data_IF_782818005496
#
_entry.id   IF_782818005496
#
_cell.length_a   1.000
_cell.length_b   1.000
_cell.length_c   1.000
_cell.angle_alpha   90.00
_cell.angle_beta   90.00
_cell.angle_gamma   90.00
#
_symmetry.space_group_name_H-M   'P 1'
#
loop_
_entity.id
_entity.type
_entity.pdbx_description
1 polymer ?
#
# COMPACT_ATOMS: atom_id res chain seq x y z
N UNK A 1 1.50 11.36 24.85
CA UNK A 1 1.72 11.26 23.54
C UNK A 1 0.76 11.98 22.52
N UNK A 2 -0.58 12.00 23.17
CA UNK A 2 -1.48 12.00 21.86
C UNK A 2 -2.17 13.20 21.75
N UNK A 3 -1.71 14.46 22.65
CA UNK A 3 -1.88 15.89 22.66
C UNK A 3 -1.10 16.74 22.05
N UNK A 4 0.00 15.84 21.40
CA UNK A 4 1.19 16.79 20.64
C UNK A 4 0.97 17.00 18.96
N UNK A 5 0.57 15.67 18.59
CA UNK A 5 0.39 15.55 17.51
C UNK A 5 -0.87 16.61 16.38
N UNK A 6 -1.90 16.93 17.46
CA UNK A 6 -2.96 17.53 17.19
C UNK A 6 -2.80 19.25 16.96
N UNK A 7 -1.92 19.70 17.50
CA UNK A 7 -1.32 20.92 17.87
C UNK A 7 -0.33 21.64 16.65
N UNK A 8 0.66 20.22 16.06
CA UNK A 8 1.25 20.64 14.85
C UNK A 8 0.93 20.96 13.92
N UNK A 9 -0.42 20.18 14.06
CA UNK A 9 -1.41 20.34 12.47
C UNK A 9 -2.19 21.04 11.74
N UNK A 10 -3.00 22.02 13.25
CA UNK A 10 -3.62 23.78 13.17
C UNK A 10 -2.55 23.87 12.65
N UNK A 11 -0.83 23.70 12.86
CA UNK A 11 0.16 25.06 12.18
C UNK A 11 0.58 24.58 10.99
N UNK A 12 0.62 23.19 10.49
CA UNK A 12 0.18 23.36 9.15
C UNK A 12 -0.64 23.58 8.63
N UNK A 13 -2.02 23.62 8.80
CA UNK A 13 -2.88 24.01 7.68
C UNK A 13 -3.33 25.79 7.45
N UNK A 14 -2.70 26.44 9.08
CA UNK A 14 -2.44 27.79 8.90
C UNK A 14 -1.01 28.39 8.47
N UNK A 15 0.55 26.94 8.21
CA UNK A 15 1.23 27.31 7.82
C UNK A 15 1.53 27.16 5.88
N UNK A 16 0.14 26.66 5.78
CA UNK A 16 -0.02 26.38 4.51
C UNK A 16 -1.10 27.74 3.98
N UNK A 17 -1.35 28.20 4.78
CA UNK A 17 -1.96 29.81 4.62
C UNK A 17 -1.01 31.23 4.88
N UNK A 18 0.40 30.50 5.05
CA UNK A 18 1.11 31.92 5.38
C UNK A 18 2.53 31.40 4.09
N UNK A 19 2.52 30.29 3.59
CA UNK A 19 3.86 29.45 3.14
C UNK A 19 3.88 29.99 1.45
N UNK A 20 4.07 31.15 1.67
CA UNK A 20 4.78 31.35 -0.13
C UNK A 20 5.19 33.05 0.20
N UNK A 21 6.34 32.95 -0.03
CA UNK A 21 6.96 34.10 -0.48
C UNK A 21 7.97 34.94 1.03
N UNK A 22 9.04 34.48 1.51
CA UNK A 22 9.99 35.10 2.20
C UNK A 22 11.40 35.14 2.13
N UNK A 23 11.72 34.99 0.56
CA UNK A 23 12.60 35.53 -0.19
C UNK A 23 13.42 36.80 -0.88
N UNK A 24 12.26 37.88 -0.74
CA UNK A 24 12.57 39.24 -1.67
C UNK A 24 12.91 40.38 -0.50
N UNK A 25 13.18 39.99 0.53
CA UNK A 25 13.49 41.54 1.91
C UNK A 25 15.03 41.82 1.74
N UNK A 26 16.16 40.62 1.08
CA UNK A 26 17.42 40.67 1.52
C UNK A 26 17.53 42.14 0.74
N UNK A 27 17.31 42.53 -0.50
CA UNK A 27 17.64 43.32 -1.27
C UNK A 27 17.68 44.75 -1.20
N UNK A 28 16.62 44.73 -0.50
CA UNK A 28 15.88 46.46 -0.21
C UNK A 28 16.84 46.93 0.74
N UNK A 29 17.50 46.18 2.02
CA UNK A 29 17.99 46.33 3.19
C UNK A 29 19.65 46.95 2.84
N UNK A 30 20.25 46.37 1.28
CA UNK A 30 21.23 46.61 0.53
C UNK A 30 21.12 48.23 0.36
N UNK A 31 20.21 48.54 -0.34
CA UNK A 31 19.74 49.75 -1.29
C UNK A 31 20.53 50.89 -0.09
N UNK A 32 19.62 50.81 1.02
CA UNK A 32 18.96 51.94 1.60
C UNK A 32 20.48 51.96 2.52
N UNK A 33 21.59 51.51 2.54
CA UNK A 33 23.15 51.66 2.79
C UNK A 33 24.20 52.77 2.29
N UNK A 34 23.51 53.70 1.14
CA UNK A 34 24.23 53.68 -0.37
C UNK A 34 24.14 55.45 -0.43
N UNK A 35 23.05 55.55 0.30
CA UNK A 35 23.00 57.29 -0.03
C UNK A 35 23.21 58.65 0.68
N UNK A 36 24.42 59.00 1.00
CA UNK A 36 25.19 59.80 2.16
C UNK A 36 25.04 61.41 0.86
N UNK A 37 23.47 61.67 0.23
CA UNK A 37 23.88 63.15 -0.10
C UNK A 37 22.42 63.73 -0.46
N UNK A 38 21.75 65.01 0.57
CA UNK A 38 20.86 65.84 -0.03
C UNK A 38 19.22 64.93 0.59
N UNK A 39 19.02 65.49 2.06
CA UNK A 39 18.17 65.69 2.97
C UNK A 39 17.04 66.43 2.14
N UNK A 40 16.98 67.27 1.44
CA UNK A 40 15.91 68.28 0.94
C UNK A 40 14.78 67.95 0.04
N UNK A 41 16.10 66.94 -1.05
CA UNK A 41 15.37 66.76 -2.10
C UNK A 41 14.47 65.40 -1.90
N UNK A 42 15.24 64.36 -0.75
CA UNK A 42 14.64 63.28 -0.24
C UNK A 42 13.18 63.99 0.01
N UNK A 43 13.19 64.65 1.26
CA UNK A 43 11.74 64.62 2.15
C UNK A 43 10.85 65.66 0.75
N UNK A 44 11.46 66.74 -0.28
CA UNK A 44 10.42 66.76 -1.25
C UNK A 44 9.93 65.74 -2.22
N UNK A 45 10.94 64.53 -2.23
CA UNK A 45 9.99 63.75 -3.21
C UNK A 45 9.01 62.81 -2.13
N UNK A 46 9.67 62.55 -1.08
CA UNK A 46 8.53 62.08 0.00
C UNK A 46 7.29 62.59 0.52
N UNK A 47 6.99 64.06 -0.06
CA UNK A 47 6.00 65.16 0.12
C UNK A 47 5.41 64.62 -1.71
N UNK A 48 6.13 64.59 -2.58
CA UNK A 48 5.71 64.20 -3.97
C UNK A 48 5.13 63.41 -4.23
N UNK A 49 5.45 61.63 -4.18
CA UNK A 49 5.29 60.92 -4.48
C UNK A 49 3.56 60.56 -4.44
N UNK A 50 2.94 60.95 -5.44
CA UNK A 50 1.62 59.99 -5.69
C UNK A 50 1.48 59.08 -4.79
N UNK A 51 0.39 59.15 -3.91
CA UNK A 51 0.39 57.87 -3.42
C UNK A 51 0.12 56.67 -3.77
N UNK A 52 1.09 55.75 -2.88
CA UNK A 52 1.31 54.32 -3.78
C UNK A 52 0.11 54.00 -3.78
N UNK A 53 0.03 53.16 -5.30
CA UNK A 53 -1.67 52.08 -5.30
C UNK A 53 -1.75 51.66 -4.39
N UNK A 54 -1.21 51.38 -3.44
CA UNK A 54 -1.53 50.12 -2.14
C UNK A 54 -1.67 51.14 -1.13
N UNK A 55 -1.62 52.67 -1.16
CA UNK A 55 -1.88 53.39 0.21
C UNK A 55 -3.54 53.38 0.94
N UNK A 56 -4.39 53.16 -0.33
CA UNK A 56 -5.70 52.67 -0.30
C UNK A 56 -6.02 51.69 0.31
N UNK A 57 -5.74 50.59 -0.07
CA UNK A 57 -5.66 49.27 0.43
C UNK A 57 -4.73 49.08 2.17
N UNK A 58 -3.90 49.64 2.75
CA UNK A 58 -3.40 49.54 3.74
C UNK A 58 -4.75 50.80 4.31
N UNK A 59 -5.13 51.86 4.56
CA UNK A 59 -6.11 52.52 5.12
C UNK A 59 -7.57 51.66 5.13
N UNK A 60 -7.76 50.89 4.22
CA UNK A 60 -8.86 50.53 4.20
C UNK A 60 -8.91 49.02 5.23
N UNK A 61 -7.46 48.61 5.60
CA UNK A 61 -7.07 47.46 5.96
C UNK A 61 -7.04 47.98 7.70
N UNK A 62 -6.53 49.22 7.81
CA UNK A 62 -6.33 49.51 8.97
C UNK A 62 -7.82 49.68 10.09
N UNK A 63 -8.71 50.80 8.81
CA UNK A 63 -10.11 51.17 9.44
C UNK A 63 -10.87 49.96 9.60
N UNK A 64 -10.33 48.28 8.94
CA UNK A 64 -10.98 47.30 9.39
C UNK A 64 -10.52 46.97 10.81
N UNK A 65 -9.27 47.05 11.07
CA UNK A 65 -8.94 46.57 12.05
C UNK A 65 -9.29 47.14 13.85
N UNK A 66 -9.95 48.40 13.06
CA UNK A 66 -10.93 49.47 13.81
C UNK A 66 -12.13 49.26 14.28
N UNK A 67 -13.01 49.08 13.43
CA UNK A 67 -14.03 48.69 13.57
C UNK A 67 -14.25 46.91 14.35
N UNK A 68 -13.26 46.11 13.94
CA UNK A 68 -13.13 45.03 14.56
C UNK A 68 -12.81 44.69 16.30
N UNK A 69 -12.46 46.03 16.23
CA UNK A 69 -12.06 46.19 17.96
C UNK A 69 -13.14 46.92 18.26
N UNK A 70 -13.95 48.23 17.47
CA UNK A 70 -15.26 48.68 17.97
C UNK A 70 -16.52 47.38 17.69
N UNK A 71 -15.76 46.44 17.72
CA UNK A 71 -17.10 45.38 17.34
C UNK A 71 -18.39 46.01 16.50
N UNK A 72 -17.95 47.35 15.95
CA UNK A 72 -19.08 47.59 14.83
C UNK A 72 -18.89 46.56 13.35
N UNK A 73 -20.08 45.63 13.28
CA UNK A 73 -20.79 44.50 12.43
C UNK A 73 -20.78 44.83 10.72
N UNK A 74 -21.55 46.23 11.07
CA UNK A 74 -21.78 46.86 9.49
C UNK A 74 -20.60 47.37 8.66
N UNK A 75 -19.69 47.98 9.89
CA UNK A 75 -18.41 48.67 9.21
C UNK A 75 -17.59 47.74 9.10
N UNK A 76 -17.30 46.30 9.64
CA UNK A 76 -16.72 45.16 8.94
C UNK A 76 -16.99 44.68 7.90
N UNK A 77 -18.16 44.27 7.55
CA UNK A 77 -19.12 43.75 6.68
C UNK A 77 -18.58 44.87 5.25
N UNK A 78 -18.53 45.80 5.71
CA UNK A 78 -18.18 47.16 4.42
C UNK A 78 -16.51 47.08 4.01
N UNK A 79 -16.00 47.23 4.93
CA UNK A 79 -14.66 47.35 5.15
C UNK A 79 -13.83 45.82 4.24
N UNK A 80 -14.48 44.55 4.54
CA UNK A 80 -14.25 43.32 3.69
C UNK A 80 -14.60 43.12 2.78
N UNK A 81 -15.81 43.59 2.24
CA UNK A 81 -16.35 43.96 0.73
C UNK A 81 -15.05 45.37 -0.34
N UNK A 82 -15.43 46.43 0.41
CA UNK A 82 -14.44 46.81 -0.57
C UNK A 82 -13.18 46.36 -0.11
N UNK A 83 -12.20 46.03 0.39
CA UNK A 83 -11.10 45.17 0.44
C UNK A 83 -11.15 44.25 -0.89
N UNK A 84 -12.62 43.49 -0.87
CA UNK A 84 -12.19 42.44 -1.67
C UNK A 84 -12.28 42.96 -3.40
N UNK A 85 -13.00 43.98 -3.25
CA UNK A 85 -13.08 45.03 -4.41
C UNK A 85 -12.06 45.25 -5.20
N UNK A 86 -11.13 46.03 -4.20
CA UNK A 86 -9.96 46.16 -4.29
C UNK A 86 -8.78 45.20 -4.76
N UNK A 87 -9.26 43.93 -4.90
CA UNK A 87 -8.24 42.97 -5.67
C UNK A 87 -8.30 43.35 -6.74
N UNK A 88 -6.74 42.92 -7.22
CA UNK A 88 -6.91 42.58 -8.87
C UNK A 88 -5.34 41.37 -8.51
N UNK A 89 -5.34 41.07 -10.04
CA UNK A 89 -4.64 40.11 -10.52
C UNK A 89 -3.10 39.56 -10.22
N UNK A 90 -2.65 41.03 -9.68
CA UNK A 90 -1.32 41.02 -8.94
C UNK A 90 -1.51 40.77 -7.58
N UNK A 91 -2.36 41.53 -6.65
CA UNK A 91 -2.35 41.95 -5.73
C UNK A 91 -3.66 41.16 -4.81
N UNK A 92 -2.99 40.88 -3.56
CA UNK A 92 -4.24 40.44 -2.80
C UNK A 92 -4.72 41.19 -1.39
N UNK A 93 -5.42 41.80 -1.08
CA UNK A 93 -5.77 42.90 -0.31
C UNK A 93 -5.96 42.45 1.42
N UNK A 94 -6.52 41.11 1.06
CA UNK A 94 -7.44 40.60 2.49
C UNK A 94 -7.38 39.05 2.38
N UNK A 95 -6.75 38.22 3.23
CA UNK A 95 -6.60 36.90 3.45
C UNK A 95 -7.73 36.21 4.25
N UNK A 96 -8.12 35.14 3.82
CA UNK A 96 -9.23 34.08 4.15
C UNK A 96 -9.11 34.19 5.75
N UNK A 97 -8.07 33.99 6.35
CA UNK A 97 -7.79 33.80 7.79
C UNK A 97 -7.91 34.78 8.60
N UNK A 98 -8.11 36.20 7.94
CA UNK A 98 -8.16 37.36 8.09
C UNK A 98 -10.11 37.28 8.52
N UNK A 99 -10.67 37.40 7.43
CA UNK A 99 -11.97 37.33 7.61
C UNK A 99 -12.35 36.17 8.30
N UNK A 100 -12.23 35.04 8.55
CA UNK A 100 -12.24 34.00 9.24
C UNK A 100 -12.00 34.90 10.94
N UNK A 101 -11.46 35.14 11.05
CA UNK A 101 -11.09 36.16 12.88
C UNK A 101 -11.63 37.04 13.06
N UNK A 102 -12.00 37.58 12.24
CA UNK A 102 -13.04 38.97 12.13
C UNK A 102 -13.95 38.55 12.61
N UNK A 103 -15.15 37.11 11.46
CA UNK A 103 -16.11 36.85 11.48
C UNK A 103 -16.42 36.38 12.71
N UNK A 104 -15.27 35.46 13.30
CA UNK A 104 -15.69 34.41 14.40
C UNK A 104 -15.51 35.16 15.62
N UNK A 105 -14.63 36.19 16.08
CA UNK A 105 -14.25 36.85 16.94
C UNK A 105 -16.00 37.94 17.52
N UNK A 106 -16.69 38.42 15.91
CA UNK A 106 -17.87 39.34 16.28
C UNK A 106 -18.71 38.18 15.61
N UNK A 107 -19.13 36.54 16.42
CA UNK A 107 -19.94 35.63 15.84
C UNK A 107 -20.82 36.29 15.01
N UNK A 108 -20.39 36.97 13.37
CA UNK A 108 -20.85 37.12 12.28
C UNK A 108 -21.19 35.50 11.60
N UNK A 109 -21.62 34.75 11.74
CA UNK A 109 -21.59 33.50 11.67
C UNK A 109 -22.49 33.08 10.01
N UNK A 110 -23.22 33.79 9.73
CA UNK A 110 -23.66 34.33 8.41
C UNK A 110 -22.86 34.45 7.36
N UNK A 111 -22.25 35.57 7.64
CA UNK A 111 -20.69 36.12 6.63
C UNK A 111 -19.61 35.02 6.61
N UNK A 112 -19.46 34.26 7.06
CA UNK A 112 -18.72 33.35 7.59
C UNK A 112 -19.45 31.84 6.81
N UNK A 113 -20.23 31.75 7.17
CA UNK A 113 -20.55 30.63 5.99
C UNK A 113 -20.58 30.96 4.96
N UNK A 114 -21.02 32.10 4.29
CA UNK A 114 -20.64 32.15 2.87
C UNK A 114 -19.24 31.92 2.39
N UNK A 115 -18.24 32.94 3.13
CA UNK A 115 -17.13 32.56 3.03
C UNK A 115 -16.71 31.93 2.72
N UNK A 116 -17.13 30.65 3.57
CA UNK A 116 -16.46 29.00 3.47
C UNK A 116 -16.74 28.38 2.27
N UNK A 117 -18.19 28.30 2.05
CA UNK A 117 -18.74 27.91 0.63
C UNK A 117 -18.15 28.06 -0.39
N UNK A 118 -18.11 29.19 -0.70
CA UNK A 118 -17.58 30.39 -1.57
C UNK A 118 -15.55 29.81 -1.74
N UNK A 119 -15.10 29.79 -0.50
CA UNK A 119 -13.64 29.49 -0.51
C UNK A 119 -13.82 27.61 -1.07
N UNK A 120 -14.63 26.71 -0.04
CA UNK A 120 -14.39 25.50 -0.66
C UNK A 120 -14.42 25.27 -2.11
N UNK A 121 -16.02 25.93 -2.54
CA UNK A 121 -16.03 25.66 -4.09
C UNK A 121 -14.93 26.37 -5.22
N UNK A 122 -14.67 27.15 -4.72
CA UNK A 122 -13.22 27.87 -5.35
C UNK A 122 -11.70 27.18 -5.15
N UNK A 123 -11.79 25.89 -4.18
CA UNK A 123 -10.63 25.40 -3.79
C UNK A 123 -9.70 24.67 -4.89
N UNK A 124 -10.29 24.24 -6.25
CA UNK A 124 -9.89 23.53 -7.24
C UNK A 124 -9.62 24.54 -8.11
N UNK A 125 -10.21 25.58 -8.17
CA UNK A 125 -10.21 26.99 -9.07
C UNK A 125 -8.33 27.24 -9.37
N UNK A 126 -7.75 26.78 -10.84
CA UNK A 126 -6.59 26.82 -10.81
C UNK A 126 -6.02 28.30 -11.17
N UNK A 127 -7.28 29.55 -10.77
CA UNK A 127 -6.80 30.71 -11.20
C UNK A 127 -6.39 31.83 -10.09
N UNK A 128 -6.26 31.18 -9.13
CA UNK A 128 -4.88 31.63 -8.10
C UNK A 128 -3.72 31.86 -8.41
N UNK A 129 -3.14 31.98 -9.11
CA UNK A 129 -1.63 31.94 -9.68
C UNK A 129 -0.30 32.31 -8.15
N UNK A 130 0.10 31.53 -8.51
CA UNK A 130 1.69 31.62 -7.85
C UNK A 130 2.48 32.92 -7.78
N UNK A 131 2.17 33.87 -8.02
CA UNK A 131 2.99 35.24 -8.26
C UNK A 131 1.89 36.43 -7.36
N UNK A 132 0.67 35.64 -6.83
CA UNK A 132 -0.27 37.18 -6.07
C UNK A 132 0.83 37.80 -4.96
N UNK A 133 0.79 39.15 -5.05
CA UNK A 133 1.58 39.74 -3.79
C UNK A 133 0.16 39.82 -3.24
N UNK A 134 0.49 39.85 -1.84
CA UNK A 134 -0.25 40.01 -1.07
C UNK A 134 0.05 41.28 0.15
N UNK A 135 -0.94 41.94 0.03
CA UNK A 135 -0.83 43.08 0.83
C UNK A 135 -0.84 42.95 2.39
N UNK A 136 0.43 42.48 3.04
CA UNK A 136 0.03 42.02 4.29
C UNK A 136 1.17 42.79 5.37
N UNK A 137 1.59 42.16 6.61
CA UNK A 137 2.62 43.16 7.32
C UNK A 137 2.16 44.17 8.10
N UNK A 138 0.68 43.89 8.48
CA UNK A 138 0.22 45.35 9.43
C UNK A 138 -0.81 44.55 10.41
N UNK A 139 -0.59 45.61 11.43
CA UNK A 139 -2.18 45.23 12.60
C UNK A 139 -3.11 44.44 12.02
N UNK A 140 -3.53 44.53 10.99
CA UNK A 140 -4.86 43.33 10.96
C UNK A 140 -3.75 41.85 10.80
N UNK A 141 -3.53 41.69 9.93
CA UNK A 141 -2.77 40.33 9.80
C UNK A 141 -1.90 40.29 11.00
N UNK A 142 -1.04 41.28 11.98
CA UNK A 142 -0.45 40.57 13.43
C UNK A 142 -2.14 40.32 14.60
N UNK A 143 -3.57 41.08 14.44
CA UNK A 143 -4.80 40.49 14.84
C UNK A 143 -4.59 39.47 14.61
N UNK A 144 -5.20 38.64 13.29
CA UNK A 144 -5.38 37.56 12.47
C UNK A 144 -4.70 36.24 13.49
N UNK A 145 -3.10 36.36 13.33
CA UNK A 145 -2.56 35.72 13.81
C UNK A 145 -2.55 35.49 15.37
N UNK A 146 -2.28 36.20 15.91
CA UNK A 146 -3.01 36.38 17.41
C UNK A 146 -4.50 35.79 17.68
N UNK A 147 -5.41 35.84 17.14
CA UNK A 147 -6.00 35.43 17.20
C UNK A 147 -6.40 33.94 16.88
N UNK A 148 -5.88 33.61 15.84
CA UNK A 148 -5.91 32.28 15.24
C UNK A 148 -4.82 31.35 16.45
N UNK A 149 -3.37 32.02 16.72
CA UNK A 149 -2.84 31.09 17.73
C UNK A 149 -3.30 30.73 18.92
N UNK A 150 -4.23 31.96 20.30
CA UNK A 150 -5.16 31.80 20.93
C UNK A 150 -6.29 30.63 20.67
N UNK A 151 -6.78 30.20 19.22
CA UNK A 151 -7.20 29.58 19.24
C UNK A 151 -7.02 27.95 18.52
N UNK A 152 -5.87 28.13 18.43
CA UNK A 152 -5.28 26.66 17.58
C UNK A 152 -4.92 25.32 18.36
N UNK A 153 -6.77 25.35 18.55
CA UNK A 153 -6.96 24.00 19.85
C UNK A 153 -8.63 23.81 19.69
N UNK A 154 -8.46 22.48 19.86
CA UNK A 154 -10.15 22.26 19.68
C UNK A 154 -11.25 22.78 20.32
N UNK A 155 -10.51 23.66 21.08
CA UNK A 155 -11.61 24.73 22.03
C UNK A 155 -12.28 25.78 20.79
N UNK A 156 -11.20 26.18 19.91
CA UNK A 156 -12.09 26.82 18.79
C UNK A 156 -13.23 26.30 18.61
N UNK A 157 -13.17 25.10 17.36
CA UNK A 157 -14.84 24.58 16.80
C UNK A 157 -16.16 23.80 18.10
N UNK A 158 -15.27 23.52 19.10
CA UNK A 158 -16.37 23.07 20.38
C UNK A 158 -16.78 24.25 21.33
N UNK A 159 -16.03 25.90 20.76
CA UNK A 159 -16.42 27.24 21.38
C UNK A 159 -17.94 27.73 19.94
N UNK A 160 -17.64 27.48 18.94
CA UNK A 160 -18.23 27.66 17.66
C UNK A 160 -19.49 26.94 18.09
N UNK A 161 -19.48 25.32 18.24
CA UNK A 161 -20.27 24.28 17.81
C UNK A 161 -21.39 24.62 19.05
N UNK A 162 -20.82 25.48 20.38
CA UNK A 162 -22.00 25.89 21.67
C UNK A 162 -22.58 26.42 21.46
N UNK A 163 -21.85 27.98 20.56
CA UNK A 163 -23.08 29.14 20.20
C UNK A 163 -23.67 28.65 19.00
N UNK A 164 -23.58 27.73 18.37
CA UNK A 164 -24.18 27.62 17.37
C UNK A 164 -26.10 27.06 18.12
N UNK A 165 -25.62 26.41 18.73
CA UNK A 165 -26.05 25.05 19.64
C UNK A 165 -27.75 25.77 20.92
N UNK A 166 -26.60 27.55 21.30
CA UNK A 166 -27.42 28.04 22.50
C UNK A 166 -27.67 29.34 21.94
N UNK A 167 -27.01 30.23 21.04
CA UNK A 167 -27.30 31.53 20.88
C UNK A 167 -27.38 32.09 19.46
N UNK A 168 -27.64 31.54 18.69
CA UNK A 168 -27.52 31.45 16.90
C UNK A 168 -28.81 32.09 16.64
N UNK A 169 -28.59 32.57 15.81
CA UNK A 169 -29.79 33.61 14.99
C UNK A 169 -29.94 32.69 13.37
N UNK A 170 -28.83 31.88 12.72
CA UNK A 170 -29.08 30.87 11.86
C UNK A 170 -30.36 30.06 11.94
N UNK A 171 -30.61 29.82 10.37
CA UNK A 171 -31.92 28.51 10.30
C UNK A 171 -30.95 27.09 11.00
N UNK A 172 -31.51 26.20 11.32
CA UNK A 172 -31.13 25.11 11.38
C UNK A 172 -30.13 24.15 10.13
N UNK A 173 -30.75 24.30 8.72
CA UNK A 173 -29.84 24.12 7.52
C UNK A 173 -27.98 25.48 7.60
N UNK A 174 -28.22 26.53 7.86
CA UNK A 174 -27.60 26.97 7.99
C UNK A 174 -26.39 26.58 8.73
N UNK A 175 -26.82 25.92 10.15
CA UNK A 175 -26.27 25.72 11.23
C UNK A 175 -25.47 24.08 10.80
N UNK A 176 -25.73 23.64 10.42
CA UNK A 176 -25.90 21.81 9.52
C UNK A 176 -24.67 22.09 8.14
N UNK A 177 -24.95 22.91 7.47
CA UNK A 177 -23.90 23.65 6.49
C UNK A 177 -22.48 24.36 7.40
N UNK A 178 -23.01 25.27 7.87
CA UNK A 178 -21.43 25.67 8.57
C UNK A 178 -20.91 24.68 9.49
N UNK A 179 -21.48 23.54 10.22
CA UNK A 179 -20.19 22.55 11.02
C UNK A 179 -19.69 21.92 10.20
N UNK A 180 -20.60 21.24 8.33
CA UNK A 180 -19.51 20.44 7.80
C UNK A 180 -18.62 21.19 7.18
N UNK A 181 -19.04 22.68 6.62
CA UNK A 181 -17.85 23.48 6.36
C UNK A 181 -16.83 24.01 7.25
N UNK A 182 -16.62 23.43 8.54
CA UNK A 182 -15.72 23.79 9.65
C UNK A 182 -15.05 22.78 9.49
N UNK A 183 -15.58 21.23 9.75
CA UNK A 183 -15.00 19.85 9.32
C UNK A 183 -14.70 19.55 8.66
N UNK A 184 -15.10 19.95 7.17
CA UNK A 184 -14.48 19.55 5.85
C UNK A 184 -12.68 19.78 5.67
N UNK A 185 -12.04 20.82 6.24
CA UNK A 185 -10.88 20.52 5.60
C UNK A 185 -10.01 19.53 7.00
N UNK A 186 -10.57 19.16 7.75
CA UNK A 186 -10.12 18.40 8.49
C UNK A 186 -10.50 16.45 8.08
N UNK A 187 -11.27 16.60 6.93
CA UNK A 187 -11.52 14.79 6.51
C UNK A 187 -10.99 13.95 6.41
N UNK A 188 -9.88 14.63 6.06
CA UNK A 188 -8.75 13.24 5.10
C UNK A 188 -7.84 12.94 6.36
N UNK A 189 -7.56 13.99 7.46
CA UNK A 189 -6.85 13.78 8.15
C UNK A 189 -6.88 12.25 9.44
N UNK A 190 -8.19 12.14 9.57
CA UNK A 190 -7.65 10.63 10.41
C UNK A 190 -9.43 9.80 9.94
N UNK A 191 -9.71 8.05 10.44
CA UNK A 191 -10.71 7.69 10.00
C UNK A 191 -12.15 8.59 10.79
N UNK A 192 -11.86 8.82 12.16
CA UNK A 192 -12.96 9.60 12.65
C UNK A 192 -13.38 10.19 12.29
N UNK A 193 -12.45 11.67 11.60
CA UNK A 193 -13.11 12.98 10.94
C UNK A 193 -13.73 12.35 9.51
N UNK A 194 -12.88 11.60 8.56
CA UNK A 194 -13.73 10.61 7.59
C UNK A 194 -15.31 10.26 7.80
N UNK A 195 -15.45 9.89 9.15
CA UNK A 195 -17.04 9.12 9.35
C UNK A 195 -17.64 10.49 9.72
N UNK A 196 -17.23 11.59 10.30
CA UNK A 196 -17.55 12.52 11.38
C UNK A 196 -18.35 13.45 9.78
N UNK A 197 -17.55 13.95 8.82
CA UNK A 197 -17.84 14.49 8.19
C UNK A 197 -18.78 14.03 6.87
N UNK A 198 -18.69 12.44 6.42
CA UNK A 198 -20.24 11.62 5.83
C UNK A 198 -20.93 11.73 6.48
N UNK A 199 -21.00 11.70 8.13
CA UNK A 199 -22.49 11.65 8.51
C UNK A 199 -23.34 13.35 8.27
N UNK A 200 -22.11 13.94 8.73
CA UNK A 200 -23.02 15.54 8.35
C UNK A 200 -23.21 15.89 6.96
N UNK A 201 -22.41 15.44 5.76
CA UNK A 201 -22.90 15.47 4.57
C UNK A 201 -24.00 15.01 4.03
N UNK A 202 -23.87 13.82 4.63
CA UNK A 202 -24.87 12.73 4.32
C UNK A 202 -26.28 13.33 4.79
N UNK A 203 -26.66 13.81 6.36
CA UNK A 203 -27.79 14.37 6.98
C UNK A 203 -28.19 15.42 6.26
N UNK A 204 -27.16 16.65 5.94
CA UNK A 204 -27.40 17.32 5.11
C UNK A 204 -28.19 17.26 3.59
N UNK A 205 -27.34 16.58 2.72
CA UNK A 205 -28.17 16.06 1.56
C UNK A 205 -29.04 15.26 1.85
N UNK A 206 -29.85 14.66 3.10
CA UNK A 206 -30.89 14.54 2.89
C UNK A 206 -32.45 15.11 3.39
N UNK A 207 -31.83 16.17 4.07
CA UNK A 207 -32.77 16.87 4.48
C UNK A 207 -32.75 17.58 4.44
N UNK A 208 -32.03 18.45 3.75
CA UNK A 208 -31.85 19.98 2.92
C UNK A 208 -31.65 20.00 1.24
N UNK A 209 -32.39 18.75 0.61
CA UNK A 209 -32.07 18.36 -0.64
C UNK A 209 -32.74 19.91 -1.22
N UNK A 210 -33.19 20.42 -1.07
CA UNK A 210 -33.62 21.77 -1.85
C UNK A 210 -32.82 23.00 -1.57
N UNK A 211 -31.59 22.45 -0.81
CA UNK A 211 -30.74 23.98 -0.52
C UNK A 211 -29.57 24.16 -1.98
N UNK A 212 -29.08 25.19 -1.98
CA UNK A 212 -28.35 25.67 -3.59
C UNK A 212 -26.98 24.80 -3.46
N UNK A 213 -26.70 24.63 -2.02
CA UNK A 213 -25.23 24.12 -1.94
C UNK A 213 -25.88 22.57 -2.03
N UNK A 214 -26.68 21.62 -1.95
CA UNK A 214 -27.25 20.34 -1.92
C UNK A 214 -26.33 19.74 -3.07
N UNK A 215 -26.52 20.17 -4.07
CA UNK A 215 -25.89 19.61 -5.04
C UNK A 215 -24.29 19.19 -5.02
N UNK A 216 -23.67 20.43 -4.68
CA UNK A 216 -22.36 20.83 -4.61
C UNK A 216 -21.65 19.62 -3.54
N UNK A 217 -22.77 19.25 -2.34
CA UNK A 217 -22.05 18.69 -1.11
C UNK A 217 -22.14 17.28 -1.22
N UNK A 218 -22.80 17.01 -2.22
CA UNK A 218 -23.31 15.81 -2.83
C UNK A 218 -22.36 15.06 -3.51
N UNK A 219 -22.19 15.94 -4.97
CA UNK A 219 -20.95 15.48 -5.65
C UNK A 219 -19.26 15.86 -5.21
N UNK A 220 -19.32 16.96 -4.90
CA UNK A 220 -18.28 17.16 -4.20
C UNK A 220 -17.05 17.08 -2.83
N UNK A 221 -18.25 16.41 -1.82
CA UNK A 221 -18.24 16.20 -0.57
C UNK A 221 -18.21 14.43 -0.19
N UNK A 222 -19.61 14.37 -0.64
CA UNK A 222 -19.78 13.20 -0.49
C UNK A 222 -19.83 11.38 -0.40
N UNK A 223 -19.79 11.48 -2.11
CA UNK A 223 -19.42 10.80 -3.00
C UNK A 223 -17.50 10.16 -3.14
N UNK A 224 -17.06 11.54 -3.13
CA UNK A 224 -15.63 11.16 -2.92
C UNK A 224 -15.67 10.39 -1.43
N UNK A 225 -16.37 10.76 -0.52
CA UNK A 225 -15.53 10.15 0.71
C UNK A 225 -16.09 8.86 0.65
N UNK A 226 -18.03 8.25 0.52
CA UNK A 226 -18.18 7.20 0.18
C UNK A 226 -16.74 6.08 -0.78
N UNK A 227 -16.26 7.01 -1.23
CA UNK A 227 -15.18 6.17 -2.50
C UNK A 227 -13.86 5.50 -1.79
N UNK A 228 -13.62 6.79 -1.00
CA UNK A 228 -12.10 6.42 -0.08
C UNK A 228 -12.77 5.42 0.90
N UNK A 229 -14.34 5.41 1.54
CA UNK A 229 -14.26 3.87 2.44
C UNK A 229 -14.39 2.50 1.14
N UNK A 230 -14.64 2.95 -0.04
CA UNK A 230 -14.84 1.50 -0.58
C UNK A 230 -13.80 0.66 -0.49
N UNK A 231 -12.00 0.97 0.02
CA UNK A 231 -11.02 0.03 -0.19
C UNK A 231 -11.21 -0.68 0.79
N UNK A 232 -11.72 0.23 2.32
CA UNK A 232 -11.10 -0.06 3.36
C UNK A 232 -12.74 -1.21 3.64
N UNK A 233 -14.09 -1.09 3.31
CA UNK A 233 -14.90 -2.12 3.50
C UNK A 233 -14.96 -3.32 2.20
N UNK A 234 -14.48 -3.15 1.39
CA UNK A 234 -13.98 -4.13 0.63
C UNK A 234 -12.68 -4.67 1.20
N UNK A 235 -11.69 -4.55 1.62
CA UNK A 235 -10.76 -5.63 2.98
C UNK A 235 -11.28 -5.80 3.90
N UNK A 236 -12.33 -5.76 4.70
CA UNK A 236 -12.96 -6.03 5.36
C UNK A 236 -14.14 -6.79 5.23
N UNK A 237 -15.08 -7.27 3.94
CA UNK A 237 -16.06 -8.16 3.74
C UNK A 237 -14.87 -9.12 3.04
N UNK A 238 -13.54 -9.05 2.19
CA UNK A 238 -12.27 -10.09 1.98
C UNK A 238 -11.96 -10.64 3.25
N UNK A 239 -11.77 -10.40 4.24
CA UNK A 239 -11.51 -10.83 5.48
C UNK A 239 -12.92 -11.54 6.01
N UNK A 240 -13.68 -11.29 5.53
CA UNK A 240 -14.86 -12.11 6.40
C UNK A 240 -15.32 -12.80 5.73
N UNK A 241 -14.86 -13.26 4.05
CA UNK A 241 -15.40 -14.44 3.27
C UNK A 241 -14.22 -14.99 2.46
N UNK A 242 -13.20 -15.18 3.36
CA UNK A 242 -11.87 -15.29 3.57
C UNK A 242 -11.99 -16.94 3.28
N UNK A 243 -12.60 -17.87 3.78
CA UNK A 243 -12.77 -19.19 4.10
C UNK A 243 -13.46 -19.52 2.51
N UNK A 244 -14.32 -19.12 2.02
CA UNK A 244 -15.25 -19.24 1.09
C UNK A 244 -14.13 -19.18 -0.33
N UNK A 245 -13.70 -18.05 -0.56
CA UNK A 245 -12.48 -17.50 -1.75
C UNK A 245 -11.25 -18.81 -1.47
N UNK A 246 -11.24 -19.00 -0.34
CA UNK A 246 -9.99 -20.14 -0.71
C UNK A 246 -10.58 -21.56 -0.75
N UNK A 247 -11.65 -21.74 -0.54
CA UNK A 247 -12.55 -22.99 -1.12
C UNK A 247 -12.63 -23.13 -2.22
N UNK A 248 -12.83 -21.89 -3.08
CA UNK A 248 -12.96 -21.87 -4.55
C UNK A 248 -12.06 -22.07 -5.35
N UNK A 249 -11.16 -21.84 -4.62
CA UNK A 249 -9.37 -21.73 -5.27
C UNK A 249 -8.85 -23.39 -5.55
N UNK A 250 -9.06 -24.34 -5.20
CA UNK A 250 -8.13 -25.66 -4.67
C UNK A 250 -8.59 -26.14 -6.10
N UNK A 251 -9.60 -26.28 -7.03
CA UNK A 251 -9.66 -26.73 -8.24
C UNK A 251 -9.50 -25.78 -9.74
N UNK A 252 -8.60 -24.44 -9.48
CA UNK A 252 -8.71 -24.04 -10.21
C UNK A 252 -7.73 -24.14 -11.32
N UNK A 253 -6.02 -24.28 -10.38
CA UNK A 253 -5.05 -24.47 -11.00
C UNK A 253 -3.89 -23.49 -9.91
N UNK A 254 -2.69 -23.82 -10.31
CA UNK A 254 -2.02 -23.42 -9.07
C UNK A 254 0.06 -24.49 -9.65
N UNK A 255 0.92 -23.48 -9.02
CA UNK A 255 2.04 -24.39 -9.18
C UNK A 255 2.70 -24.50 -7.91
N UNK A 256 3.55 -25.52 -7.55
CA UNK A 256 3.95 -25.89 -6.25
C UNK A 256 5.43 -26.40 -6.66
N UNK A 257 5.96 -26.12 -5.41
CA UNK A 257 7.27 -26.63 -5.37
C UNK A 257 7.30 -27.70 -3.70
N UNK A 258 7.80 -28.76 -4.18
CA UNK A 258 8.12 -29.52 -2.98
C UNK A 258 9.62 -30.18 -2.49
N UNK A 259 10.01 -29.93 -1.68
CA UNK A 259 11.72 -30.71 -1.03
C UNK A 259 11.25 -31.40 -0.40
N UNK A 260 11.79 -32.77 -0.21
CA UNK A 260 11.67 -33.53 0.21
C UNK A 260 13.28 -34.07 1.05
N UNK A 261 13.36 -34.04 2.39
CA UNK A 261 14.73 -34.15 3.42
C UNK A 261 14.26 -35.87 3.71
N UNK A 262 13.28 -36.29 3.84
CA UNK A 262 13.58 -37.59 4.30
C UNK A 262 13.11 -38.35 3.01
N UNK A 263 13.57 -39.71 2.43
CA UNK A 263 13.50 -40.90 2.18
C UNK A 263 13.89 -42.00 2.37
N UNK A 264 13.42 -43.29 1.54
CA UNK A 264 13.49 -44.47 2.43
C UNK A 264 12.81 -45.11 1.24
N UNK A 265 12.72 -46.44 1.09
CA UNK A 265 12.13 -47.85 0.56
C UNK A 265 12.56 -49.32 0.86
N UNK A 266 11.81 -50.15 0.24
CA UNK A 266 12.16 -51.27 0.19
C UNK A 266 11.73 -52.32 -0.51
N UNK A 267 12.18 -53.34 -1.34
CA UNK A 267 12.27 -54.30 -2.29
C UNK A 267 12.94 -54.78 -2.40
N UNK A 268 13.56 -55.11 -3.59
CA UNK A 268 14.69 -56.08 -4.78
C UNK A 268 15.95 -55.66 -3.79
N UNK A 269 16.30 -56.89 -3.49
CA UNK A 269 17.57 -56.64 -2.71
C UNK A 269 19.03 -56.65 -3.94
N UNK A 270 18.70 -56.44 -4.71
CA UNK A 270 19.37 -57.31 -6.01
C UNK A 270 20.17 -56.22 -7.22
N UNK A 271 19.78 -54.98 -7.05
CA UNK A 271 19.79 -53.91 -7.83
C UNK A 271 21.21 -53.88 -8.77
N UNK A 272 22.37 -53.89 -7.73
CA UNK A 272 23.79 -53.31 -7.87
C UNK A 272 24.22 -54.21 -6.86
N UNK A 273 25.58 -54.46 -7.32
CA UNK A 273 26.86 -55.66 -6.84
C UNK A 273 27.15 -55.25 -5.40
N UNK A 274 26.65 -54.66 -4.27
CA UNK A 274 27.10 -54.29 -2.48
C UNK A 274 29.00 -54.60 -2.77
N UNK A 275 29.30 -55.66 -3.38
CA UNK A 275 30.63 -56.32 -3.27
C UNK A 275 31.51 -55.17 -4.11
N UNK A 276 31.34 -54.27 -5.04
CA UNK A 276 31.90 -53.23 -5.30
C UNK A 276 31.56 -51.73 -5.25
N UNK A 277 30.20 -51.26 -5.10
CA UNK A 277 29.48 -50.06 -4.75
C UNK A 277 28.61 -50.25 -3.17
N UNK A 278 29.30 -49.36 -2.73
CA UNK A 278 28.63 -48.43 -1.18
C UNK A 278 27.67 -47.70 -1.71
N UNK A 279 26.42 -47.46 -1.49
CA UNK A 279 25.38 -46.53 -2.21
C UNK A 279 25.41 -45.51 -0.89
N UNK A 280 25.31 -44.29 -1.41
CA UNK A 280 25.24 -43.09 -0.67
C UNK A 280 23.95 -42.48 -0.99
N UNK A 281 23.22 -42.20 0.10
CA UNK A 281 22.00 -41.48 0.14
C UNK A 281 21.83 -40.13 -0.12
N UNK A 282 21.37 -39.75 -1.25
CA UNK A 282 20.50 -38.30 -1.80
C UNK A 282 19.71 -37.75 -0.85
N UNK A 283 20.36 -36.78 0.16
CA UNK A 283 19.93 -35.97 1.44
C UNK A 283 18.36 -34.83 1.03
N UNK A 284 18.56 -34.46 -0.31
CA UNK A 284 16.92 -33.63 -0.61
C UNK A 284 16.71 -33.96 -1.58
N UNK A 285 16.03 -34.44 -2.25
CA UNK A 285 14.73 -34.17 -3.68
C UNK A 285 13.82 -33.34 -3.63
N UNK A 286 13.80 -33.22 -4.80
CA UNK A 286 12.76 -31.73 -5.40
C UNK A 286 11.79 -32.45 -6.26
N UNK A 287 10.65 -31.86 -6.23
CA UNK A 287 9.69 -31.45 -7.03
C UNK A 287 9.05 -30.26 -7.43
N UNK A 288 8.78 -30.28 -8.95
CA UNK A 288 7.76 -28.78 -9.11
C UNK A 288 6.52 -29.48 -9.73
N UNK A 289 5.36 -28.65 -9.56
CA UNK A 289 4.60 -29.13 -10.17
C UNK A 289 3.75 -28.36 -10.91
N UNK A 290 2.61 -27.95 -11.71
CA UNK A 290 1.85 -27.59 -12.37
C UNK A 290 0.52 -28.24 -11.98
N UNK A 291 -0.57 -27.33 -11.60
CA UNK A 291 -1.88 -28.12 -11.92
C UNK A 291 -2.50 -27.12 -12.70
N UNK A 292 -3.60 -27.76 -13.16
CA UNK A 292 -4.70 -27.20 -14.09
C UNK A 292 -6.12 -28.16 -14.18
N UNK A 293 -6.68 -27.40 -13.37
CA UNK A 293 -7.71 -27.85 -12.75
C UNK A 293 -7.55 -28.76 -11.69
N UNK A 294 -7.85 -30.09 -12.35
CA UNK A 294 -7.94 -31.57 -11.77
C UNK A 294 -6.40 -32.50 -11.79
N UNK A 295 -6.31 -32.00 -13.30
CA UNK A 295 -4.51 -32.50 -13.83
C UNK A 295 -3.54 -31.69 -13.31
N UNK A 296 -2.54 -32.39 -13.19
CA UNK A 296 -1.43 -31.90 -12.21
C UNK A 296 0.16 -32.43 -13.69
N UNK A 297 0.93 -32.02 -14.18
CA UNK A 297 2.54 -32.15 -14.49
C UNK A 297 3.39 -31.85 -13.58
N UNK A 298 4.66 -32.73 -13.26
CA UNK A 298 5.51 -32.58 -12.12
C UNK A 298 6.91 -32.79 -13.17
N UNK A 299 7.92 -32.18 -12.89
CA UNK A 299 9.33 -32.56 -13.09
C UNK A 299 9.79 -32.76 -11.90
N UNK A 300 10.23 -34.26 -11.33
CA UNK A 300 10.96 -34.51 -10.68
C UNK A 300 11.77 -35.50 -10.23
N UNK A 301 12.94 -34.54 -9.00
CA UNK A 301 14.09 -35.15 -8.53
C UNK A 301 13.62 -36.02 -7.02
N UNK A 302 13.23 -37.70 -6.94
CA UNK A 302 12.86 -38.48 -6.24
C UNK A 302 13.65 -39.92 -5.57
N UNK A 303 13.56 -39.96 -4.63
CA UNK A 303 14.26 -41.55 -4.22
C UNK A 303 13.42 -42.67 -5.03
N UNK A 304 14.22 -43.60 -5.83
CA UNK A 304 13.64 -44.44 -6.10
C UNK A 304 13.11 -45.63 -5.46
N UNK A 305 13.09 -45.39 -3.77
CA UNK A 305 12.67 -46.49 -2.78
C UNK A 305 14.01 -47.25 -2.69
N UNK A 306 15.31 -46.97 -3.55
CA UNK A 306 16.45 -47.84 -3.25
C UNK A 306 17.55 -47.03 -2.97
N UNK A 307 18.23 -47.41 -2.13
CA UNK A 307 19.76 -46.52 -1.21
C UNK A 307 20.34 -46.49 -2.79
N UNK A 308 21.21 -44.92 -3.03
CA UNK A 308 21.81 -44.98 -3.92
C UNK A 308 21.78 -44.42 -4.65
N UNK A 309 20.10 -44.88 -5.40
CA UNK A 309 19.28 -44.33 -6.93
C UNK A 309 18.68 -43.26 -6.76
N UNK A 310 18.57 -42.41 -7.45
CA UNK A 310 17.46 -41.13 -7.62
C UNK A 310 16.93 -41.19 -8.79
N UNK A 311 15.71 -41.28 -9.10
CA UNK A 311 15.14 -40.95 -10.40
C UNK A 311 14.57 -39.12 -11.07
N UNK A 312 14.84 -38.94 -12.06
CA UNK A 312 15.13 -37.52 -12.67
C UNK A 312 13.98 -37.73 -13.86
N UNK A 313 12.71 -37.46 -13.75
CA UNK A 313 11.68 -37.66 -14.46
C UNK A 313 10.20 -36.91 -14.69
N UNK A 314 9.52 -36.83 -15.13
CA UNK A 314 8.17 -36.35 -15.70
C UNK A 314 7.34 -37.56 -14.85
N UNK A 315 5.66 -36.47 -14.32
CA UNK A 315 4.79 -37.11 -13.99
C UNK A 315 3.43 -36.47 -13.70
N UNK A 316 2.59 -37.34 -14.21
CA UNK A 316 1.29 -36.89 -14.25
C UNK A 316 0.18 -37.19 -13.47
N UNK A 317 -0.13 -36.33 -12.87
CA UNK A 317 -1.38 -36.83 -12.06
C UNK A 317 -2.86 -36.38 -11.64
N UNK A 318 -3.08 -36.93 -10.86
CA UNK A 318 -5.17 -36.60 -10.95
C UNK A 318 -5.19 -36.15 -9.48
N UNK A 319 -5.96 -34.93 -9.28
CA UNK A 319 -6.16 -34.31 -8.01
C UNK A 319 -7.66 -35.32 -8.06
N UNK A 320 -7.20 -35.72 -7.27
CA UNK A 320 -8.34 -36.64 -6.30
C UNK A 320 -9.46 -35.69 -5.55
N UNK A 321 -8.48 -35.16 -4.79
CA UNK A 321 -9.41 -34.83 -3.48
C UNK A 321 -8.09 -33.61 -3.22
N UNK A 322 -8.92 -32.17 -2.84
CA UNK A 322 -8.09 -31.50 -2.49
C UNK A 322 -9.15 -30.47 -1.67
N UNK A 323 -8.49 -29.98 -0.57
CA UNK A 323 -9.20 -28.64 0.56
C UNK A 323 -8.15 -27.72 0.97
N UNK A 324 -8.12 -27.38 2.29
CA UNK A 324 -7.88 -26.11 2.89
C UNK A 324 -6.82 -27.15 3.20
N UNK A 325 -7.05 -28.53 4.29
CA UNK A 325 -5.86 -29.17 5.41
C UNK A 325 -5.26 -30.08 4.15
N UNK A 326 -5.87 -30.78 3.70
CA UNK A 326 -5.37 -32.32 2.82
C UNK A 326 -5.63 -31.83 1.38
N UNK A 327 -4.68 -32.44 0.41
CA UNK A 327 -4.73 -32.90 -0.58
C UNK A 327 -4.24 -34.15 -1.12
N UNK A 328 -5.14 -35.15 -2.18
CA UNK A 328 -4.43 -36.22 -2.63
C UNK A 328 -4.35 -35.76 -4.19
N UNK A 329 -2.98 -36.78 -4.32
CA UNK A 329 -2.93 -37.00 -5.85
C UNK A 329 -2.22 -37.71 -6.01
N UNK A 330 -3.27 -38.74 -6.59
CA UNK A 330 -2.71 -40.08 -7.84
C UNK A 330 -1.88 -39.66 -8.55
N UNK A 331 -0.50 -39.81 -9.13
CA UNK A 331 0.37 -39.94 -10.45
C UNK A 331 0.78 -41.27 -11.02
N UNK A 332 1.06 -40.99 -12.00
CA UNK A 332 2.30 -42.26 -12.74
C UNK A 332 3.66 -41.33 -13.19
N UNK A 333 4.69 -41.54 -12.84
CA UNK A 333 5.95 -41.25 -13.22
C UNK A 333 6.19 -42.41 -14.17
N UNK A 334 7.76 -41.33 -15.35
CA UNK A 334 8.33 -41.98 -15.79
C UNK A 334 9.95 -41.22 -15.96
N UNK A 335 11.35 -41.97 -15.61
CA UNK A 335 12.25 -41.17 -14.79
C UNK A 335 13.37 -42.24 -15.46
N UNK A 336 14.51 -41.65 -15.72
CA UNK A 336 15.99 -42.10 -15.77
C UNK A 336 16.09 -42.11 -14.35
N UNK A 337 17.28 -42.97 -13.84
CA UNK A 337 17.74 -43.01 -12.63
C UNK A 337 19.21 -43.21 -13.18
N UNK A 338 19.92 -42.18 -11.68
CA UNK A 338 20.79 -41.78 -11.60
C UNK A 338 21.28 -42.38 -10.40
N UNK A 339 22.56 -43.21 -10.00
CA UNK A 339 23.44 -43.98 -9.76
C UNK A 339 24.53 -42.78 -8.64
N UNK A 340 24.34 -43.19 -7.08
CA UNK A 340 25.16 -42.43 -6.46
C UNK A 340 26.04 -43.78 -5.35
N UNK A 341 27.00 -43.88 -5.39
CA UNK A 341 27.96 -45.28 -4.64
C UNK A 341 29.06 -44.85 -4.57
N UNK A 342 29.73 -44.80 -3.16
CA UNK A 342 31.30 -45.19 -3.27
C UNK A 342 31.99 -46.55 -3.17
N UNK A 343 32.78 -46.56 -4.03
CA UNK A 343 33.57 -48.14 -4.65
C UNK A 343 33.76 -48.94 -3.13
N UNK A 344 34.02 -49.98 -2.80
CA UNK A 344 34.35 -50.28 -1.77
C UNK A 344 35.47 -51.35 -2.30
N UNK A 345 35.81 -51.52 -3.42
CA UNK A 345 37.44 -51.71 -4.14
C UNK A 345 37.52 -50.93 -5.14
N UNK A 346 38.63 -51.07 -6.05
CA UNK A 346 39.15 -50.72 -7.43
C UNK A 346 38.77 -51.63 -8.27
N UNK A 347 38.38 -51.81 -9.06
CA UNK A 347 37.45 -53.10 -10.04
C UNK A 347 37.74 -52.32 -11.68
N UNK A 348 38.94 -53.05 -12.24
CA UNK A 348 39.16 -53.11 -13.58
C UNK A 348 37.87 -54.05 -14.85
N UNK A 349 37.34 -53.24 -15.47
CA UNK A 349 36.37 -53.62 -16.29
C UNK A 349 37.15 -53.95 -17.93
N UNK A 350 37.05 -54.97 -18.19
CA UNK A 350 37.82 -55.11 -19.60
C UNK A 350 37.16 -55.11 -20.83
N UNK A 351 35.57 -54.93 -20.57
CA UNK A 351 34.98 -55.01 -21.53
C UNK A 351 34.91 -53.89 -22.46
N UNK A 352 35.28 -52.79 -22.21
CA UNK A 352 35.08 -51.38 -22.44
C UNK A 352 36.24 -50.61 -22.85
N UNK A 353 37.23 -51.16 -23.19
CA UNK A 353 38.69 -50.98 -23.65
C UNK A 353 40.00 -50.44 -22.76
N UNK A 354 40.10 -50.69 -21.63
CA UNK A 354 40.87 -50.57 -20.96
C UNK A 354 41.02 -49.22 -20.20
N UNK A 355 40.00 -48.53 -20.92
CA UNK A 355 39.96 -47.32 -19.67
C UNK A 355 39.41 -47.42 -18.35
N UNK A 356 40.10 -47.30 -17.33
CA UNK A 356 40.46 -47.28 -15.63
C UNK A 356 38.88 -46.65 -15.33
N UNK A 357 37.74 -47.04 -15.18
CA UNK A 357 36.30 -46.82 -14.84
C UNK A 357 36.87 -46.70 -12.83
N UNK A 358 37.71 -45.41 -12.94
CA UNK A 358 38.37 -45.29 -12.03
C UNK A 358 37.56 -44.00 -11.65
N UNK A 359 36.81 -43.94 -10.34
CA UNK A 359 36.18 -42.31 -10.27
C UNK A 359 34.71 -42.37 -10.75
N UNK A 360 33.65 -42.99 -10.17
CA UNK A 360 32.18 -41.96 -9.58
C UNK A 360 32.48 -41.73 -8.53
N UNK A 361 33.11 -40.22 -8.21
CA UNK A 361 32.63 -39.31 -7.24
C UNK A 361 32.22 -38.40 -7.69
N UNK A 362 31.06 -37.79 -6.99
CA UNK A 362 30.33 -37.21 -6.93
C UNK A 362 30.99 -35.84 -7.28
N UNK A 363 32.06 -35.38 -7.38
CA UNK A 363 32.70 -34.25 -7.54
C UNK A 363 32.88 -33.94 -8.90
N UNK A 364 32.59 -34.83 -10.05
CA UNK A 364 32.16 -34.72 -11.05
C UNK A 364 31.25 -34.16 -11.79
N UNK A 365 30.24 -33.53 -11.29
CA UNK A 365 29.04 -32.75 -11.69
C UNK A 365 29.32 -31.39 -12.87
N UNK A 366 30.11 -31.96 -13.54
CA UNK A 366 30.43 -30.95 -14.46
C UNK A 366 30.77 -31.63 -15.64
N UNK A 367 31.17 -33.56 -15.78
CA UNK A 367 31.81 -33.68 -16.83
C UNK A 367 30.47 -34.13 -17.51
N UNK A 368 30.94 -34.59 -19.16
CA UNK A 368 30.04 -34.17 -20.06
C UNK A 368 29.17 -36.29 -19.83
N UNK A 369 29.78 -36.95 -19.30
CA UNK A 369 29.45 -38.23 -19.12
C UNK A 369 28.55 -38.58 -17.70
N UNK A 370 27.43 -37.74 -17.69
CA UNK A 370 26.53 -37.86 -16.34
C UNK A 370 25.47 -39.44 -16.90
N UNK A 371 26.28 -40.55 -17.31
CA UNK A 371 25.07 -41.63 -17.78
C UNK A 371 24.26 -42.35 -17.09
N UNK A 372 23.12 -42.22 -17.56
CA UNK A 372 21.79 -42.57 -16.82
C UNK A 372 22.01 -44.32 -16.97
N UNK A 373 21.74 -44.84 -15.90
CA UNK A 373 21.90 -46.18 -15.20
C UNK A 373 20.86 -46.88 -15.86
N UNK A 374 19.50 -46.72 -16.32
CA UNK A 374 18.52 -47.21 -16.50
C UNK A 374 17.10 -46.43 -16.32
N UNK A 375 16.13 -46.60 -16.63
CA UNK A 375 14.52 -45.59 -16.37
C UNK A 375 13.37 -46.58 -14.89
N UNK A 376 12.79 -45.66 -14.97
CA UNK A 376 11.64 -45.92 -13.48
C UNK A 376 10.63 -45.49 -14.33
N UNK A 377 9.43 -46.84 -13.83
CA UNK A 377 8.52 -46.63 -13.90
C UNK A 377 7.70 -46.28 -12.59
N UNK A 378 6.85 -45.56 -12.44
CA UNK A 378 6.79 -45.27 -11.14
C UNK A 378 5.02 -45.18 -11.21
N UNK A 379 4.40 -45.76 -10.18
CA UNK A 379 2.64 -45.35 -9.21
C UNK A 379 2.89 -45.26 -8.37
N UNK A 380 2.30 -43.57 -8.06
CA UNK A 380 2.63 -43.67 -6.59
C UNK A 380 0.74 -42.64 -6.17
N UNK A 381 1.11 -41.88 -5.30
CA UNK A 381 0.32 -41.15 -4.68
C UNK A 381 0.91 -39.91 -3.53
N UNK A 382 0.67 -39.02 -4.03
CA UNK A 382 0.97 -37.94 -3.11
C UNK A 382 0.10 -37.21 -2.44
N UNK A 383 0.44 -37.29 -0.74
CA UNK A 383 -0.56 -36.63 0.34
C UNK A 383 0.15 -35.50 0.79
N UNK A 384 -0.49 -34.22 0.79
CA UNK A 384 0.16 -33.22 1.02
C UNK A 384 -1.06 -32.16 2.35
N UNK A 385 -0.39 -32.26 3.75
CA UNK A 385 -1.53 -31.76 4.47
C UNK A 385 -0.60 -30.06 4.79
N UNK A 386 -2.00 -29.70 4.54
CA UNK A 386 -1.61 -28.41 4.39
C UNK A 386 -1.94 -27.30 6.26
N UNK A 387 -1.10 -26.55 6.34
CA UNK A 387 -1.55 -26.17 7.50
C UNK A 387 -1.17 -24.44 8.01
N UNK A 388 -0.90 -23.76 6.93
CA UNK A 388 -0.69 -22.24 6.82
C UNK A 388 -1.47 -22.28 4.86
N UNK A 389 -2.49 -21.42 4.90
CA UNK A 389 -3.10 -20.89 3.58
C UNK A 389 -3.56 -19.40 3.77
N UNK A 390 -3.44 -19.03 3.21
CA UNK A 390 -3.11 -17.14 3.37
C UNK A 390 -3.63 -16.74 1.82
N UNK A 391 -4.09 -15.40 1.51
CA UNK A 391 -4.62 -14.43 0.11
C UNK A 391 -3.04 -13.72 -0.09
N UNK A 392 -2.77 -13.42 -0.66
CA UNK A 392 -1.54 -12.28 -1.32
C UNK A 392 -2.73 -10.80 -0.60
N UNK A 393 -2.27 -9.99 -0.11
CA UNK A 393 -3.33 -8.97 0.66
C UNK A 393 -3.31 -7.96 -0.88
N UNK A 394 -2.75 -8.22 -1.56
CA UNK A 394 -2.30 -7.18 -2.73
C UNK A 394 -3.45 -7.33 -3.98
N UNK A 395 -3.23 -9.04 -4.71
CA UNK A 395 -4.16 -9.34 -5.73
C UNK A 395 -5.73 -9.87 -5.49
N UNK A 396 -6.24 -10.62 -6.47
CA UNK A 396 -7.97 -10.59 -5.77
C UNK A 396 -7.98 -11.67 -5.80
N UNK A 397 -6.72 -12.63 -6.36
CA UNK A 397 -7.12 -13.55 -7.15
C UNK A 397 -5.96 -14.84 -6.92
N UNK A 398 -4.69 -14.67 -5.96
CA UNK A 398 -3.96 -15.30 -5.32
C UNK A 398 -3.55 -15.99 -4.13
N UNK A 399 -3.24 -17.20 -3.75
CA UNK A 399 -3.76 -17.97 -2.76
C UNK A 399 -2.41 -18.69 -2.64
N UNK A 400 -1.53 -18.44 -1.29
CA UNK A 400 -0.19 -19.65 -1.15
C UNK A 400 -0.69 -20.15 -0.01
N UNK A 401 -0.44 -21.45 -0.01
CA UNK A 401 -0.01 -22.38 1.25
C UNK A 401 0.77 -23.22 1.59
N UNK A 402 0.99 -23.63 2.58
CA UNK A 402 2.47 -24.42 2.69
C UNK A 402 2.59 -25.81 3.49
N UNK A 403 2.36 -26.98 2.94
CA UNK A 403 2.36 -28.25 3.33
C UNK A 403 3.24 -29.14 3.73
N UNK A 404 3.19 -29.90 4.70
CA UNK A 404 3.91 -31.45 4.85
C UNK A 404 3.77 -32.20 3.77
N UNK A 405 4.82 -32.09 2.53
CA UNK A 405 4.12 -33.62 1.64
C UNK A 405 4.67 -34.63 1.74
N UNK A 406 3.82 -35.73 1.14
CA UNK A 406 4.37 -37.10 1.17
C UNK A 406 4.26 -37.76 0.31
N UNK A 407 4.93 -38.84 -0.46
CA UNK A 407 4.75 -39.16 -1.57
C UNK A 407 5.44 -40.83 -0.87
N UNK A 408 4.31 -41.64 -1.39
CA UNK A 408 4.57 -42.59 -1.51
C UNK A 408 4.53 -43.88 -2.39
N UNK A 409 4.97 -45.11 -3.35
CA UNK A 409 4.50 -45.58 -4.32
C UNK A 409 5.44 -47.03 -4.63
N UNK A 410 5.20 -47.53 -5.79
CA UNK A 410 6.39 -48.32 -6.00
C UNK A 410 6.46 -47.81 -7.37
N UNK A 411 8.39 -48.44 -7.62
CA UNK A 411 8.66 -48.06 -9.27
C UNK A 411 9.45 -49.28 -9.54
N UNK A 412 8.89 -49.18 -10.48
CA UNK A 412 9.70 -50.47 -11.78
C UNK A 412 10.81 -50.11 -12.26
N UNK A 413 12.00 -50.75 -11.79
CA UNK A 413 13.32 -50.13 -11.87
C UNK A 413 13.79 -51.13 -13.03
N UNK A 414 14.09 -50.57 -14.16
CA UNK A 414 14.85 -51.05 -15.00
C UNK A 414 16.09 -50.82 -15.79
N UNK A 415 17.28 -51.23 -15.20
CA UNK A 415 19.45 -50.66 -14.98
C UNK A 415 19.20 -51.94 -16.09
N UNK A 416 20.49 -51.16 -17.05
CA UNK A 416 21.05 -51.29 -18.02
C UNK A 416 22.29 -52.66 -17.40
N UNK A 417 21.31 -54.22 -17.74
CA UNK A 417 21.92 -55.18 -17.62
C UNK A 417 23.50 -55.36 -18.52
N UNK A 418 24.34 -55.46 -17.14
CA UNK A 418 25.69 -55.76 -18.09
C UNK A 418 26.73 -54.61 -17.93
N UNK A 419 26.17 -53.53 -17.11
CA UNK A 419 27.14 -52.08 -16.53
C UNK A 419 27.94 -52.74 -15.25
N UNK A 420 28.73 -52.60 -14.85
CA UNK A 420 29.92 -53.14 -13.78
C UNK A 420 29.24 -53.53 -12.71
N UNK A 421 28.62 -52.44 -12.16
CA UNK A 421 27.95 -52.40 -10.93
C UNK A 421 26.29 -52.82 -10.63
N UNK A 422 25.65 -52.80 -12.01
CA UNK A 422 24.15 -53.41 -11.82
C UNK A 422 24.30 -55.06 -12.06
N UNK A 423 22.61 -55.03 -11.56
CA UNK A 423 22.16 -56.10 -11.82
C UNK A 423 20.81 -56.60 -12.27
N UNK A 424 20.08 -55.62 -12.57
CA UNK A 424 19.19 -55.55 -13.42
C UNK A 424 17.73 -55.20 -12.90
N UNK A 425 16.50 -55.60 -13.02
CA UNK A 425 15.19 -54.80 -13.01
C UNK A 425 14.41 -56.07 -11.59
N UNK A 426 13.84 -54.60 -11.22
CA UNK A 426 13.00 -55.18 -10.13
C UNK A 426 11.79 -54.02 -9.73
N UNK A 427 10.79 -54.20 -8.50
CA UNK A 427 10.21 -53.38 -8.14
C UNK A 427 10.63 -52.59 -6.54
N UNK A 428 11.04 -52.09 -6.12
CA UNK A 428 10.93 -50.96 -5.16
C UNK A 428 9.67 -49.91 -4.62
N UNK A 429 9.12 -50.40 -2.96
CA UNK A 429 8.26 -49.75 -2.13
C UNK A 429 9.45 -48.35 -2.29
N UNK A 430 8.66 -46.89 -2.21
CA UNK A 430 9.87 -45.56 -2.07
C UNK A 430 8.75 -45.35 -1.19
N UNK A 431 9.11 -44.33 -0.14
CA UNK A 431 8.25 -42.68 0.62
C UNK A 431 9.27 -42.06 0.44
N UNK A 432 8.24 -40.67 0.70
CA UNK A 432 9.85 -39.68 0.98
C UNK A 432 8.26 -38.79 1.49
N UNK A 433 9.09 -37.68 2.39
CA UNK A 433 8.34 -36.88 3.40
C UNK A 433 9.47 -35.70 3.13
N UNK A 434 8.42 -34.19 2.87
CA UNK A 434 8.93 -33.34 2.75
C UNK A 434 7.86 -31.74 3.19
N UNK A 435 8.38 -30.56 2.48
CA UNK A 435 8.19 -29.40 2.39
C UNK A 435 7.78 -29.23 1.77
N UNK A 436 6.15 -28.54 1.16
CA UNK A 436 5.66 -28.09 -0.10
C UNK A 436 5.26 -26.59 0.09
N UNK A 437 5.34 -25.85 -0.76
CA UNK A 437 4.96 -24.34 -0.95
C UNK A 437 4.08 -24.22 -1.87
N UNK A 438 3.37 -23.86 -2.16
CA UNK A 438 1.89 -23.79 -3.37
C UNK A 438 1.75 -22.40 -3.54
N UNK A 439 1.50 -21.93 -4.65
CA UNK A 439 0.80 -20.67 -5.43
C UNK A 439 -0.77 -20.99 -6.27
N UNK A 440 -1.41 -20.79 -5.30
CA UNK A 440 -3.27 -21.30 -6.72
C UNK A 440 -3.64 -19.70 -7.16
#
# INVERSE_FOLDING_TARGET
MKRSVLAIFVCVFLKTLYAADSSALSDFERSLMDVQTSQNEFEQSLLNQEGSELEPVYKAREELLDAIRNKDTAAVSQKIEELENMQSYPVKTIHAGEKFAAYNDLKMYRAMLKMLVQRLQNAYDSTSLQNEAYVGNDGLMAYAEDYINKFASKSLYEGIERYLDTESDLTEAEIHELRLMLYLPMAYDSRDNIEKVRTLASYFVENYSDHPDAEWVRTCVLEPLERASFRVEFLKDRNARSEEIIASRFYTGGIGFNVYFLGGGFGYSGHYRKDLAKPSSYPVNGEVYLQLSRLSVSGELINAGHKGVINLGMSFGFVAYDSRYWKIRPYVGFSKCLFNADPVKPYFDSVHNGKDYSYYSFDDWGSEDTEFFGSALTLGVNVDLKFATSFRSIDSYGVWSVAVVSKFGVSQLDMKKGFPVTRGNGHDVFFALGLGLYFW
#
